data_IF_566406071729
#
_entry.id   IF_566406071729
#
_cell.length_a   1.000
_cell.length_b   1.000
_cell.length_c   1.000
_cell.angle_alpha   90.00
_cell.angle_beta   90.00
_cell.angle_gamma   90.00
#
_symmetry.space_group_name_H-M   'P 1'
#
loop_
_entity.id
_entity.type
_entity.pdbx_description
1 polymer ?
#
# COMPACT_ATOMS: atom_id res chain seq x y z
N UNK A 1 47.57 -27.88 20.30
CA UNK A 1 47.56 -26.55 19.61
C UNK A 1 45.85 -26.53 19.09
N UNK A 2 45.52 -25.92 20.11
CA UNK A 2 43.69 -25.84 20.11
C UNK A 2 43.15 -24.09 20.22
N UNK A 3 42.64 -23.83 18.89
CA UNK A 3 41.72 -22.73 19.38
C UNK A 3 40.40 -22.73 18.98
N UNK A 4 39.64 -22.15 20.16
CA UNK A 4 38.41 -21.99 20.43
C UNK A 4 37.71 -21.01 19.79
N UNK A 5 37.13 -20.82 18.81
CA UNK A 5 36.42 -19.61 18.02
C UNK A 5 35.12 -19.74 18.65
N UNK A 6 35.02 -19.13 19.80
CA UNK A 6 33.26 -18.50 20.40
C UNK A 6 33.14 -17.28 19.71
N UNK A 7 31.85 -17.58 18.75
CA UNK A 7 30.85 -16.42 18.31
C UNK A 7 29.96 -16.30 19.44
N UNK A 8 29.96 -15.56 20.07
CA UNK A 8 29.02 -14.65 20.86
C UNK A 8 28.48 -13.80 20.29
N UNK A 9 26.99 -14.14 19.35
CA UNK A 9 26.33 -13.16 18.61
C UNK A 9 25.12 -12.69 19.65
N UNK A 10 25.68 -11.47 20.24
CA UNK A 10 24.66 -11.04 21.01
C UNK A 10 23.89 -9.74 19.89
N UNK A 11 22.51 -10.67 19.33
CA UNK A 11 21.41 -9.85 19.14
C UNK A 11 20.95 -8.70 20.08
N UNK A 12 21.02 -7.41 19.89
CA UNK A 12 20.64 -6.18 21.11
C UNK A 12 19.26 -6.22 20.20
N UNK A 13 18.40 -6.71 20.92
CA UNK A 13 16.38 -6.13 20.35
C UNK A 13 16.74 -5.09 20.66
N UNK A 14 16.61 -3.86 19.57
CA UNK A 14 15.68 -2.70 19.92
C UNK A 14 14.61 -2.89 19.63
N UNK A 15 14.02 -2.87 20.95
CA UNK A 15 12.81 -2.39 21.24
C UNK A 15 12.45 -0.96 21.08
N UNK A 16 12.46 -0.79 19.92
CA UNK A 16 11.69 0.68 19.71
C UNK A 16 10.27 0.96 20.33
N UNK A 17 10.22 0.93 21.40
CA UNK A 17 8.97 1.66 22.21
C UNK A 17 8.65 2.52 21.95
N UNK A 18 7.53 2.48 20.77
CA UNK A 18 6.24 2.88 20.31
C UNK A 18 5.99 3.99 21.53
N UNK A 19 6.11 5.23 22.27
CA UNK A 19 6.25 6.18 22.87
C UNK A 19 5.17 7.55 22.21
N UNK A 20 3.76 7.32 22.39
CA UNK A 20 3.17 8.24 22.47
C UNK A 20 3.54 9.35 22.76
N UNK A 21 3.65 10.97 22.18
CA UNK A 21 4.02 12.06 22.56
C UNK A 21 2.71 12.30 23.75
N UNK A 22 3.43 11.81 25.26
CA UNK A 22 2.46 12.75 26.19
C UNK A 22 2.21 14.31 25.93
N UNK A 23 0.88 14.63 26.58
CA UNK A 23 0.55 15.82 26.08
C UNK A 23 1.26 16.76 26.37
N UNK A 24 1.26 17.66 25.59
CA UNK A 24 2.03 18.93 26.06
C UNK A 24 1.02 19.57 26.79
N UNK A 25 1.19 20.14 27.76
CA UNK A 25 0.48 21.32 28.56
C UNK A 25 0.87 22.02 28.08
N UNK A 26 0.24 22.72 27.29
CA UNK A 26 0.15 24.37 26.90
C UNK A 26 -0.78 25.06 27.83
N UNK A 27 -0.32 25.59 28.88
CA UNK A 27 -0.93 26.19 29.58
C UNK A 27 -1.53 27.22 28.35
N UNK A 28 -2.75 27.27 28.55
CA UNK A 28 -3.61 27.96 27.70
C UNK A 28 -4.02 29.28 27.93
N UNK A 29 -3.48 30.35 27.43
CA UNK A 29 -4.10 31.83 27.28
C UNK A 29 -5.33 31.56 26.55
N UNK A 30 -6.00 31.98 27.42
CA UNK A 30 -7.80 31.75 26.92
C UNK A 30 -7.68 32.40 26.03
N UNK A 31 -8.18 31.61 24.81
CA UNK A 31 -8.30 32.61 23.56
C UNK A 31 -9.55 33.53 23.86
N UNK A 32 -9.10 34.53 23.74
CA UNK A 32 -10.46 35.27 23.66
C UNK A 32 -11.15 35.05 23.00
N UNK A 33 -12.35 34.84 23.47
CA UNK A 33 -14.05 34.64 22.26
C UNK A 33 -14.00 35.28 20.90
N UNK A 34 -13.45 35.05 19.53
CA UNK A 34 -14.08 35.27 18.60
C UNK A 34 -15.42 35.04 18.86
N UNK A 35 -16.14 36.44 18.85
CA UNK A 35 -17.55 36.96 18.95
C UNK A 35 -18.11 36.70 17.47
N UNK A 36 -18.84 35.74 17.21
CA UNK A 36 -19.53 35.38 15.86
C UNK A 36 -21.14 35.56 15.83
N UNK A 37 -21.25 36.42 16.57
CA UNK A 37 -22.80 36.78 17.28
C UNK A 37 -23.33 37.97 15.57
N UNK A 38 -22.85 38.85 15.65
CA UNK A 38 -23.14 39.88 14.41
C UNK A 38 -23.22 39.11 13.31
N UNK A 39 -22.03 38.49 12.20
CA UNK A 39 -22.57 37.81 10.92
C UNK A 39 -23.42 37.11 11.04
N UNK A 40 -24.00 36.16 11.90
CA UNK A 40 -24.80 35.01 11.80
C UNK A 40 -25.92 35.55 11.86
N UNK A 41 -26.20 36.57 12.42
CA UNK A 41 -27.68 37.60 12.61
C UNK A 41 -27.93 37.74 11.02
N UNK A 42 -27.01 38.52 10.49
CA UNK A 42 -27.14 39.31 8.97
C UNK A 42 -27.16 37.98 8.01
N UNK A 43 -26.65 36.65 8.49
CA UNK A 43 -27.17 35.69 7.40
C UNK A 43 -28.65 34.79 7.48
N UNK A 44 -29.14 35.31 9.15
CA UNK A 44 -30.73 34.83 9.66
C UNK A 44 -31.04 36.13 8.86
N UNK A 45 -31.06 36.80 8.56
CA UNK A 45 -32.07 38.04 8.08
C UNK A 45 -32.37 37.84 6.40
N UNK A 46 -30.65 37.34 6.14
CA UNK A 46 -31.03 37.32 4.55
C UNK A 46 -31.95 35.91 4.17
N UNK A 47 -31.89 35.22 5.09
CA UNK A 47 -32.95 33.99 4.61
C UNK A 47 -34.05 34.03 5.13
N UNK A 48 -34.41 34.74 6.16
CA UNK A 48 -35.77 35.56 6.24
C UNK A 48 -36.12 36.17 5.22
N UNK A 49 -35.60 37.09 4.46
CA UNK A 49 -35.77 37.83 3.26
C UNK A 49 -36.35 36.39 1.96
N UNK A 50 -35.53 36.08 2.12
CA UNK A 50 -35.52 34.93 1.17
C UNK A 50 -36.96 34.26 1.24
N UNK A 51 -37.57 33.51 1.79
CA UNK A 51 -38.23 32.52 2.76
C UNK A 51 -39.49 33.65 2.20
N UNK A 52 -39.65 34.59 2.69
CA UNK A 52 -40.91 35.68 1.94
C UNK A 52 -41.05 35.74 1.09
N UNK A 53 -40.00 36.11 0.06
CA UNK A 53 -40.38 36.05 -1.26
C UNK A 53 -40.74 34.88 -2.05
N UNK A 54 -40.40 33.63 -1.04
CA UNK A 54 -40.62 32.04 -1.90
C UNK A 54 -42.14 31.84 -1.59
N UNK A 55 -43.00 32.58 -0.81
CA UNK A 55 -44.10 32.90 -0.36
C UNK A 55 -44.61 33.87 -0.89
N UNK A 56 -44.34 35.03 -1.91
CA UNK A 56 -45.31 35.89 -2.54
C UNK A 56 -46.36 35.30 -3.49
N UNK A 57 -47.10 36.21 -4.11
CA UNK A 57 -47.81 35.40 -5.74
C UNK A 57 -46.98 35.62 -6.91
N UNK A 58 -47.00 34.50 -7.58
CA UNK A 58 -46.42 33.75 -8.73
C UNK A 58 -45.87 34.69 -9.30
N UNK A 59 -46.10 36.30 -9.65
CA UNK A 59 -45.80 37.00 -10.49
C UNK A 59 -43.96 37.89 -9.95
N UNK A 60 -44.51 37.72 -8.33
CA UNK A 60 -42.62 37.88 -7.72
C UNK A 60 -42.07 36.81 -7.49
N UNK A 61 -42.04 35.85 -7.54
CA UNK A 61 -41.72 33.92 -7.70
C UNK A 61 -41.07 34.15 -9.15
N UNK A 62 -41.70 34.35 -10.07
CA UNK A 62 -41.22 33.87 -11.69
C UNK A 62 -39.87 35.44 -11.35
N UNK A 63 -40.20 36.87 -10.52
CA UNK A 63 -39.29 37.74 -11.33
C UNK A 63 -38.32 37.21 -10.17
N UNK A 64 -38.30 37.01 -8.77
CA UNK A 64 -36.87 36.30 -8.00
C UNK A 64 -36.61 35.47 -8.23
N UNK A 65 -36.74 34.12 -9.38
CA UNK A 65 -36.34 33.05 -10.23
C UNK A 65 -35.32 34.07 -11.43
N UNK A 66 -35.44 34.72 -12.32
CA UNK A 66 -34.91 35.29 -12.94
C UNK A 66 -33.92 36.16 -12.61
N UNK A 67 -34.10 36.70 -11.74
CA UNK A 67 -32.93 37.72 -10.74
C UNK A 67 -31.90 36.53 -10.19
N UNK A 68 -31.94 35.30 -9.85
CA UNK A 68 -31.82 34.50 -9.04
C UNK A 68 -30.39 34.17 -10.01
N UNK A 69 -30.90 33.51 -11.18
CA UNK A 69 -30.07 33.00 -12.43
C UNK A 69 -29.40 33.57 -12.92
N UNK A 70 -29.39 35.07 -13.18
CA UNK A 70 -28.95 36.35 -13.36
C UNK A 70 -27.75 37.16 -12.34
N UNK A 71 -28.04 36.66 -11.01
CA UNK A 71 -27.32 36.98 -9.78
C UNK A 71 -25.66 36.70 -9.96
N UNK A 72 -25.33 35.72 -10.77
CA UNK A 72 -23.91 34.47 -10.67
C UNK A 72 -23.11 35.62 -11.75
N UNK A 73 -23.44 36.45 -13.03
CA UNK A 73 -22.86 37.13 -13.85
C UNK A 73 -22.24 38.78 -12.31
N UNK A 74 -20.78 38.65 -12.01
CA UNK A 74 -20.64 40.00 -11.56
C UNK A 74 -21.63 41.50 -11.61
N UNK A 75 -22.00 41.58 -10.35
CA UNK A 75 -22.53 43.03 -9.83
C UNK A 75 -23.38 43.13 -10.81
N UNK A 76 -24.94 42.42 -11.08
CA UNK A 76 -25.63 42.88 -12.09
C UNK A 76 -25.92 44.27 -12.57
N UNK A 77 -25.51 44.06 -14.33
CA UNK A 77 -25.68 45.07 -14.85
C UNK A 77 -26.94 46.40 -14.58
N UNK A 78 -26.28 47.82 -14.20
CA UNK A 78 -27.57 48.55 -13.65
C UNK A 78 -28.32 48.71 -14.32
N UNK A 79 -28.57 48.09 -15.70
CA UNK A 79 -29.68 48.23 -16.58
C UNK A 79 -30.65 47.23 -15.90
N UNK A 80 -30.38 45.82 -15.73
CA UNK A 80 -30.59 44.31 -15.59
C UNK A 80 -31.38 45.17 -14.10
N UNK A 81 -30.90 45.42 -12.95
CA UNK A 81 -31.21 46.15 -11.54
C UNK A 81 -32.34 46.57 -12.08
N UNK A 82 -32.18 47.74 -12.71
CA UNK A 82 -33.62 49.19 -13.18
C UNK A 82 -34.71 47.60 -13.71
N UNK A 83 -34.49 46.52 -14.56
CA UNK A 83 -35.27 46.16 -15.55
C UNK A 83 -36.00 45.03 -14.20
N UNK A 84 -35.17 44.51 -13.51
CA UNK A 84 -35.63 44.05 -12.05
C UNK A 84 -36.73 44.55 -10.90
N UNK A 85 -36.06 45.59 -10.92
CA UNK A 85 -36.85 47.13 -9.65
C UNK A 85 -38.01 47.14 -10.16
N UNK A 86 -38.21 47.22 -11.95
CA UNK A 86 -39.53 47.80 -12.69
C UNK A 86 -40.25 46.18 -12.65
N UNK A 87 -39.69 45.10 -12.90
CA UNK A 87 -40.74 43.92 -13.26
C UNK A 87 -41.20 43.78 -11.38
N UNK A 88 -40.70 44.02 -10.52
CA UNK A 88 -41.08 43.99 -9.28
C UNK A 88 -41.94 44.67 -8.81
N UNK A 89 -42.02 46.38 -9.08
CA UNK A 89 -43.15 46.75 -8.98
C UNK A 89 -43.91 46.49 -9.99
N UNK A 90 -43.95 46.51 -11.02
CA UNK A 90 -45.19 46.16 -11.50
C UNK A 90 -46.00 44.52 -11.46
N UNK A 91 -45.43 44.06 -10.45
CA UNK A 91 -45.85 42.71 -9.78
C UNK A 91 -47.03 43.43 -8.72
N UNK A 92 -46.33 44.23 -7.56
CA UNK A 92 -47.14 44.87 -6.57
C UNK A 92 -48.28 45.79 -7.22
N UNK A 93 -47.93 46.49 -8.55
CA UNK A 93 -49.08 47.64 -9.06
C UNK A 93 -50.10 46.29 -9.41
N UNK A 94 -49.45 45.19 -9.79
CA UNK A 94 -50.48 43.83 -10.31
C UNK A 94 -51.63 43.68 -9.27
N UNK A 95 -51.09 43.45 -8.27
CA UNK A 95 -51.96 43.32 -6.43
C UNK A 95 -52.58 44.47 -6.21
N UNK A 96 -52.72 45.45 -6.43
CA UNK A 96 -53.41 46.58 -5.90
C UNK A 96 -54.59 46.64 -6.85
N UNK A 97 -55.56 46.40 -6.37
CA UNK A 97 -56.87 46.51 -6.85
C UNK A 97 -57.49 48.01 -7.53
N UNK A 98 -56.81 49.25 -7.02
CA UNK A 98 -57.38 50.43 -6.98
C UNK A 98 -56.14 51.22 -8.62
N UNK A 99 -54.77 50.84 -9.00
CA UNK A 99 -53.68 51.35 -9.69
C UNK A 99 -53.64 50.35 -11.43
N UNK A 100 -53.88 51.61 -12.48
CA UNK A 100 -53.41 50.88 -13.52
C UNK A 100 -52.17 51.17 -13.30
N UNK A 101 -51.75 49.94 -14.39
CA UNK A 101 -50.02 49.91 -15.15
C UNK A 101 -49.95 51.14 -15.88
N UNK A 102 -48.96 52.55 -15.79
CA UNK A 102 -48.85 53.02 -16.59
C UNK A 102 -48.75 52.44 -17.99
N UNK A 103 -49.42 52.80 -19.18
CA UNK A 103 -48.80 52.28 -20.85
C UNK A 103 -47.65 52.19 -20.86
N UNK A 104 -46.98 52.96 -20.66
CA UNK A 104 -45.30 53.16 -20.57
C UNK A 104 -44.30 51.76 -20.33
N UNK A 105 -44.96 51.38 -19.27
CA UNK A 105 -44.67 50.00 -18.66
C UNK A 105 -45.28 48.86 -19.39
N UNK A 106 -46.41 49.02 -20.39
CA UNK A 106 -47.13 47.50 -20.82
C UNK A 106 -45.75 46.86 -21.70
N UNK A 107 -45.21 47.06 -22.09
CA UNK A 107 -44.30 46.39 -22.57
C UNK A 107 -43.02 45.25 -21.67
N UNK A 108 -43.20 46.08 -20.68
CA UNK A 108 -42.38 45.09 -19.18
C UNK A 108 -43.54 43.71 -18.77
N UNK A 109 -43.47 42.68 -19.68
CA UNK A 109 -43.91 41.35 -19.05
C UNK A 109 -42.58 40.72 -17.99
N UNK A 110 -42.86 40.04 -17.21
CA UNK A 110 -42.25 39.34 -16.66
C UNK A 110 -41.11 38.64 -17.79
N UNK A 111 -41.88 38.04 -18.53
CA UNK A 111 -41.28 37.00 -19.91
C UNK A 111 -40.38 38.00 -20.33
N UNK A 112 -40.56 39.24 -20.74
CA UNK A 112 -39.90 39.97 -22.12
C UNK A 112 -38.69 40.44 -21.93
N UNK A 113 -37.90 40.00 -22.86
CA UNK A 113 -36.19 40.84 -22.84
C UNK A 113 -36.21 41.96 -23.40
N UNK A 114 -36.77 43.20 -23.25
CA UNK A 114 -36.73 44.44 -23.87
C UNK A 114 -35.53 44.76 -23.13
N UNK A 115 -34.42 44.43 -23.76
CA UNK A 115 -32.97 45.17 -23.95
C UNK A 115 -32.80 46.67 -23.80
N UNK A 116 -33.87 47.50 -24.75
CA UNK A 116 -34.02 49.30 -25.06
C UNK A 116 -33.92 49.74 -23.50
N UNK A 117 -32.97 50.76 -23.26
CA UNK A 117 -32.87 51.35 -22.13
C UNK A 117 -33.52 52.65 -22.37
N UNK A 118 -33.94 52.95 -23.35
CA UNK A 118 -35.51 54.10 -23.86
C UNK A 118 -36.60 53.44 -22.94
N UNK A 119 -37.17 52.54 -23.67
CA UNK A 119 -38.68 51.99 -23.05
C UNK A 119 -38.03 51.61 -21.26
N UNK A 120 -37.14 51.52 -20.64
CA UNK A 120 -36.52 51.41 -19.38
C UNK A 120 -36.35 53.17 -18.92
N UNK A 121 -36.50 54.10 -19.03
CA UNK A 121 -36.38 55.17 -19.30
C UNK A 121 -38.09 55.73 -18.92
N UNK A 122 -39.00 55.54 -20.06
CA UNK A 122 -39.99 56.19 -20.18
C UNK A 122 -40.77 55.57 -18.98
N UNK A 123 -40.77 54.13 -18.87
CA UNK A 123 -41.56 53.56 -17.74
C UNK A 123 -41.00 53.61 -15.94
N UNK A 124 -39.68 54.27 -16.24
CA UNK A 124 -39.19 54.68 -14.93
C UNK A 124 -39.26 56.42 -14.93
N UNK A 125 -39.79 56.84 -15.83
CA UNK A 125 -40.13 58.26 -15.83
C UNK A 125 -41.74 58.07 -15.44
N UNK A 126 -42.67 57.62 -16.58
CA UNK A 126 -43.65 57.05 -15.73
C UNK A 126 -44.32 56.71 -14.18
N UNK A 127 -43.00 55.90 -13.35
CA UNK A 127 -43.53 55.53 -12.13
C UNK A 127 -42.92 57.10 -11.19
N UNK A 128 -41.98 57.93 -11.77
CA UNK A 128 -41.86 59.16 -11.18
C UNK A 128 -43.10 60.55 -10.85
N UNK A 129 -44.27 60.13 -11.98
CA UNK A 129 -45.14 60.26 -11.21
C UNK A 129 -45.90 60.29 -10.65
N UNK A 130 -46.21 59.34 -9.81
CA UNK A 130 -46.85 59.20 -8.40
C UNK A 130 -45.70 59.02 -7.47
N UNK A 131 -45.44 59.24 -6.36
CA UNK A 131 -45.10 59.17 -5.23
C UNK A 131 -44.94 57.58 -4.64
N UNK A 132 -46.41 56.95 -4.96
CA UNK A 132 -46.39 55.60 -4.31
C UNK A 132 -45.71 54.46 -5.50
N UNK A 133 -45.84 54.84 -6.41
CA UNK A 133 -45.02 54.15 -7.33
C UNK A 133 -43.33 53.86 -7.46
N UNK A 134 -43.22 55.24 -7.79
CA UNK A 134 -41.91 55.73 -7.07
C UNK A 134 -41.26 55.14 -6.13
N UNK A 135 -41.69 55.32 -4.64
CA UNK A 135 -41.42 54.58 -3.63
C UNK A 135 -41.09 53.18 -3.94
N UNK A 136 -42.06 52.35 -4.42
CA UNK A 136 -41.97 50.65 -4.51
C UNK A 136 -41.04 50.45 -5.45
N UNK A 137 -40.82 51.19 -6.41
CA UNK A 137 -39.66 51.24 -7.57
C UNK A 137 -38.25 51.15 -7.21
N UNK A 138 -38.46 52.88 -6.07
CA UNK A 138 -36.78 53.09 -5.12
C UNK A 138 -36.37 51.96 -4.31
N UNK A 139 -37.46 51.57 -3.54
CA UNK A 139 -37.25 50.26 -2.88
C UNK A 139 -36.70 49.03 -3.11
N UNK A 140 -37.55 48.67 -4.93
CA UNK A 140 -36.65 47.21 -4.92
C UNK A 140 -35.61 47.38 -5.77
N UNK A 141 -35.59 49.44 -6.44
CA UNK A 141 -33.61 48.88 -7.31
C UNK A 141 -32.47 49.00 -5.80
N UNK A 142 -32.76 49.47 -4.43
CA UNK A 142 -31.87 49.17 -3.27
C UNK A 142 -31.91 47.41 -2.76
N UNK A 143 -33.20 46.91 -2.72
CA UNK A 143 -33.55 45.44 -2.01
C UNK A 143 -32.77 44.61 -2.95
N UNK A 144 -32.94 44.58 -4.72
CA UNK A 144 -32.76 43.87 -5.79
C UNK A 144 -31.21 43.39 -5.75
N UNK A 145 -30.44 44.36 -5.47
CA UNK A 145 -28.59 44.08 -5.16
C UNK A 145 -28.55 42.82 -3.87
N UNK A 146 -29.06 43.21 -2.74
CA UNK A 146 -29.41 42.74 -1.11
C UNK A 146 -29.82 41.28 -1.96
N UNK A 147 -30.69 41.28 -2.47
CA UNK A 147 -31.55 39.83 -3.13
C UNK A 147 -30.67 38.81 -4.13
N UNK A 148 -29.58 39.33 -4.55
CA UNK A 148 -28.49 38.96 -5.16
C UNK A 148 -27.51 38.15 -4.27
N UNK A 149 -27.08 39.35 -3.92
CA UNK A 149 -26.22 38.53 -2.56
C UNK A 149 -26.72 37.63 -1.56
N UNK A 150 -27.87 37.52 -1.45
CA UNK A 150 -28.61 36.71 -0.15
C UNK A 150 -28.23 35.20 -1.29
N UNK A 151 -28.97 35.30 -2.82
CA UNK A 151 -28.72 34.15 -3.97
C UNK A 151 -27.48 33.41 -3.95
N UNK A 152 -26.79 34.28 -4.38
CA UNK A 152 -25.38 33.81 -4.35
C UNK A 152 -24.70 33.08 -2.98
N UNK A 153 -24.36 33.83 -1.65
CA UNK A 153 -24.51 32.92 -0.61
C UNK A 153 -25.37 31.67 -0.22
N UNK A 154 -26.48 31.71 -0.72
CA UNK A 154 -27.72 30.49 -0.52
C UNK A 154 -27.03 29.42 -1.66
N UNK A 155 -26.53 29.72 -2.76
CA UNK A 155 -26.21 28.84 -3.76
C UNK A 155 -24.25 28.54 -2.91
N UNK A 156 -23.90 28.83 -2.89
CA UNK A 156 -22.54 29.14 -2.15
C UNK A 156 -22.32 27.85 -1.00
N UNK A 157 -23.42 27.95 -0.28
CA UNK A 157 -23.61 27.43 0.54
C UNK A 157 -24.45 25.94 0.54
N UNK A 158 -25.36 25.60 -0.99
CA UNK A 158 -25.49 24.49 -1.22
C UNK A 158 -24.34 23.88 -1.60
N UNK A 159 -23.65 24.47 -2.71
CA UNK A 159 -22.45 24.04 -3.47
C UNK A 159 -21.76 23.61 -2.25
N UNK A 160 -21.20 24.17 -1.35
CA UNK A 160 -20.19 24.19 -0.18
C UNK A 160 -21.07 22.46 0.87
N UNK A 161 -22.01 22.05 0.77
CA UNK A 161 -23.25 21.18 1.28
C UNK A 161 -22.82 20.08 0.45
N UNK A 162 -22.82 20.35 -0.54
CA UNK A 162 -22.67 19.22 -2.04
C UNK A 162 -21.22 18.68 -1.73
N UNK A 163 -19.78 19.63 -1.76
CA UNK A 163 -18.34 19.26 -1.54
C UNK A 163 -18.49 18.22 -0.59
N UNK A 164 -18.90 18.47 0.46
CA UNK A 164 -18.67 18.34 1.68
C UNK A 164 -19.32 16.84 2.00
N UNK A 165 -20.44 16.57 1.16
CA UNK A 165 -21.10 15.49 1.46
C UNK A 165 -20.38 13.90 0.51
N UNK A 166 -20.18 14.95 -0.67
CA UNK A 166 -18.53 14.41 -1.98
C UNK A 166 -17.63 13.83 -1.52
N UNK A 167 -16.80 14.90 -0.40
CA UNK A 167 -15.76 14.15 0.51
C UNK A 167 -16.00 13.29 1.36
N UNK A 168 -16.90 13.52 2.15
CA UNK A 168 -17.37 12.38 3.31
C UNK A 168 -17.77 10.89 2.56
N UNK A 169 -18.27 10.74 1.26
CA UNK A 169 -18.35 9.39 0.43
C UNK A 169 -17.00 9.03 0.56
N UNK A 170 -16.18 9.69 -0.15
CA UNK A 170 -14.81 9.25 -0.50
C UNK A 170 -13.69 8.89 0.75
N UNK A 171 -14.14 9.75 1.85
CA UNK A 171 -13.49 8.93 3.00
C UNK A 171 -13.99 7.83 3.52
N UNK A 172 -14.85 7.87 3.43
CA UNK A 172 -15.70 6.21 3.73
C UNK A 172 -15.32 5.60 2.94
N UNK A 173 -15.25 5.67 1.25
CA UNK A 173 -14.89 4.41 0.47
C UNK A 173 -13.11 4.21 0.75
N UNK A 174 -12.32 5.13 1.13
CA UNK A 174 -10.84 5.29 1.82
C UNK A 174 -10.82 4.12 2.71
N UNK A 175 -11.72 4.56 3.72
CA UNK A 175 -12.03 3.68 5.16
C UNK A 175 -12.11 2.49 4.90
N UNK A 176 -13.26 1.90 3.75
CA UNK A 176 -13.69 1.23 3.76
C UNK A 176 -12.19 -0.06 2.56
N UNK A 177 -11.42 0.47 1.95
CA UNK A 177 -10.78 0.15 1.20
C UNK A 177 -9.06 -0.03 2.52
N UNK A 178 -9.14 0.62 3.49
CA UNK A 178 -7.84 0.18 4.44
C UNK A 178 -8.68 -0.88 5.33
N UNK A 179 -9.54 -0.66 5.77
CA UNK A 179 -10.53 -2.31 6.53
C UNK A 179 -10.05 -3.06 5.34
N UNK A 180 -10.54 -3.40 4.38
CA UNK A 180 -10.32 -4.27 3.31
C UNK A 180 -8.83 -5.15 3.36
N UNK A 181 -8.00 -4.45 3.22
CA UNK A 181 -6.53 -4.03 3.09
C UNK A 181 -6.20 -4.84 4.59
N UNK A 182 -6.35 -4.46 5.62
CA UNK A 182 -6.12 -5.06 7.23
C UNK A 182 -6.48 -6.40 7.03
N UNK A 183 -7.87 -6.66 6.81
CA UNK A 183 -8.67 -8.03 6.81
C UNK A 183 -7.74 -8.76 5.90
N UNK A 184 -6.76 -8.20 4.54
CA UNK A 184 -5.96 -9.09 3.87
C UNK A 184 -4.60 -9.62 4.31
N UNK A 185 -3.97 -8.17 5.14
CA UNK A 185 -3.06 -8.59 5.88
C UNK A 185 -3.25 -10.01 6.98
N UNK A 186 -4.35 -9.43 7.56
CA UNK A 186 -4.47 -10.75 9.21
C UNK A 186 -4.48 -11.97 8.63
N UNK A 187 -4.95 -11.83 7.33
CA UNK A 187 -4.82 -13.17 6.36
C UNK A 187 -3.79 -13.97 6.23
N UNK A 188 -3.01 -13.13 5.83
CA UNK A 188 -1.98 -13.08 5.65
C UNK A 188 -0.69 -13.40 6.67
N UNK A 189 -1.10 -12.70 7.92
CA UNK A 189 -0.58 -13.37 8.83
C UNK A 189 -0.63 -14.32 9.40
N UNK A 190 -2.24 -15.24 9.45
CA UNK A 190 -2.68 -16.75 10.17
C UNK A 190 -1.82 -17.15 8.77
N UNK A 191 -1.66 -16.83 7.89
CA UNK A 191 -1.02 -18.65 6.67
C UNK A 191 0.58 -18.44 6.75
N UNK A 192 1.51 -17.13 7.28
CA UNK A 192 3.00 -16.98 8.28
C UNK A 192 3.01 -18.13 9.32
N UNK A 193 2.04 -17.61 10.38
CA UNK A 193 1.68 -18.28 11.49
C UNK A 193 1.94 -19.74 11.54
N UNK A 194 0.97 -20.24 10.33
CA UNK A 194 0.54 -21.81 9.86
C UNK A 194 2.01 -22.37 9.54
N UNK A 195 2.51 -21.64 8.52
CA UNK A 195 3.78 -22.20 7.33
C UNK A 195 5.05 -21.90 8.71
N UNK A 196 5.21 -21.19 9.55
CA UNK A 196 5.90 -21.43 10.79
C UNK A 196 6.03 -22.38 11.69
N UNK A 197 4.87 -22.90 11.95
CA UNK A 197 4.22 -23.80 12.47
C UNK A 197 4.28 -25.47 12.11
N UNK A 198 4.19 -25.04 10.85
CA UNK A 198 4.44 -26.37 10.22
C UNK A 198 6.34 -26.59 10.09
N UNK A 199 7.04 -25.41 9.51
CA UNK A 199 8.41 -25.82 10.01
C UNK A 199 9.13 -25.80 11.11
N UNK A 200 8.28 -25.48 12.48
CA UNK A 200 8.67 -26.23 13.89
C UNK A 200 8.55 -27.27 13.49
N UNK A 201 7.22 -27.96 13.87
CA UNK A 201 7.28 -29.44 13.36
C UNK A 201 8.02 -30.13 12.07
N UNK A 202 8.41 -29.65 11.00
CA UNK A 202 9.70 -30.47 10.06
C UNK A 202 10.99 -30.21 11.08
N UNK A 203 11.12 -28.79 11.92
CA UNK A 203 12.59 -28.91 12.56
C UNK A 203 12.39 -30.02 13.49
N UNK A 204 11.38 -30.26 14.22
CA UNK A 204 11.39 -31.29 15.40
C UNK A 204 11.70 -32.95 14.75
N UNK A 205 10.81 -32.91 13.83
CA UNK A 205 11.28 -34.32 12.80
C UNK A 205 12.40 -34.62 12.65
N UNK A 206 13.06 -33.39 12.03
CA UNK A 206 14.68 -33.65 11.50
C UNK A 206 15.58 -33.56 12.87
N UNK A 207 14.88 -33.54 13.97
CA UNK A 207 15.95 -33.47 15.16
C UNK A 207 15.51 -34.91 15.75
N UNK A 208 14.23 -35.49 15.50
CA UNK A 208 14.14 -36.84 16.11
C UNK A 208 14.59 -37.93 15.30
N UNK A 209 15.03 -37.81 13.95
CA UNK A 209 15.72 -38.53 12.94
C UNK A 209 16.91 -38.11 13.07
N UNK A 210 17.83 -36.98 13.36
CA UNK A 210 18.70 -37.14 13.81
C UNK A 210 19.41 -37.72 15.14
N UNK A 211 18.29 -38.08 16.13
CA UNK A 211 18.73 -38.61 16.96
C UNK A 211 18.47 -40.04 17.13
N UNK A 212 17.57 -40.71 15.82
CA UNK A 212 17.33 -41.91 16.08
C UNK A 212 18.77 -42.32 15.23
N UNK A 213 19.32 -41.63 13.94
CA UNK A 213 20.80 -41.61 14.09
C UNK A 213 21.87 -42.00 14.04
N UNK A 214 21.80 -40.98 15.20
CA UNK A 214 22.73 -41.13 16.42
C UNK A 214 22.72 -42.48 17.42
N UNK A 215 21.63 -43.00 17.75
CA UNK A 215 21.22 -43.99 18.38
C UNK A 215 21.71 -45.35 17.42
N UNK A 216 21.11 -45.74 15.99
CA UNK A 216 21.52 -46.46 14.99
C UNK A 216 23.11 -46.79 14.92
N UNK A 217 23.74 -45.39 14.98
CA UNK A 217 24.83 -45.38 14.51
C UNK A 217 26.15 -45.73 16.04
N UNK A 218 25.62 -45.43 17.35
CA UNK A 218 26.26 -45.70 18.19
C UNK A 218 25.90 -46.99 18.36
N UNK A 219 25.05 -47.83 18.13
CA UNK A 219 24.25 -49.09 18.55
C UNK A 219 25.13 -50.27 17.07
N UNK A 220 25.34 -50.07 16.43
CA UNK A 220 26.44 -50.57 15.03
C UNK A 220 27.26 -50.49 14.91
N UNK A 221 28.16 -49.30 15.72
CA UNK A 221 29.25 -49.53 16.24
C UNK A 221 30.24 -50.41 16.59
N UNK A 222 29.87 -50.94 18.08
CA UNK A 222 30.35 -51.78 18.55
C UNK A 222 30.10 -52.90 17.76
N UNK A 223 28.85 -53.32 17.63
CA UNK A 223 28.86 -54.37 16.63
C UNK A 223 29.42 -54.77 15.71
N UNK A 224 30.04 -53.69 14.89
CA UNK A 224 30.90 -53.61 13.76
C UNK A 224 31.83 -53.78 14.21
N UNK A 225 32.70 -53.32 15.14
CA UNK A 225 34.14 -53.39 16.26
C UNK A 225 34.12 -54.70 16.17
N UNK A 226 33.33 -55.33 16.85
CA UNK A 226 33.03 -56.40 17.93
C UNK A 226 33.05 -57.97 16.77
N UNK A 227 32.18 -57.81 15.04
CA UNK A 227 32.53 -59.07 14.19
C UNK A 227 33.61 -58.65 13.26
N UNK A 228 34.44 -57.75 13.45
CA UNK A 228 35.53 -57.19 12.81
C UNK A 228 36.52 -57.57 13.44
N UNK A 229 36.24 -57.67 15.02
CA UNK A 229 37.89 -58.17 15.83
C UNK A 229 37.08 -59.91 15.29
N UNK A 230 36.21 -60.64 15.87
CA UNK A 230 35.59 -62.05 15.69
C UNK A 230 36.10 -62.22 14.45
N UNK A 231 35.81 -61.72 13.21
CA UNK A 231 36.55 -62.38 11.86
C UNK A 231 38.21 -62.25 11.82
N UNK A 232 38.53 -61.41 12.56
CA UNK A 232 40.27 -60.53 12.05
C UNK A 232 40.69 -62.45 13.11
N UNK A 233 40.15 -62.43 14.18
CA UNK A 233 40.55 -63.03 15.46
C UNK A 233 40.17 -64.70 14.63
N UNK A 234 39.36 -65.06 13.58
CA UNK A 234 38.99 -66.44 13.66
C UNK A 234 40.07 -66.64 11.77
N UNK A 235 40.09 -65.53 11.12
CA UNK A 235 41.13 -65.07 10.02
C UNK A 235 42.58 -65.93 10.59
N UNK A 236 43.49 -65.05 11.87
CA UNK A 236 44.21 -65.34 12.39
C UNK A 236 44.49 -66.35 13.14
N UNK A 237 43.49 -67.24 13.65
CA UNK A 237 43.20 -68.60 14.25
C UNK A 237 43.49 -69.66 12.96
N UNK A 238 43.06 -69.56 11.87
CA UNK A 238 42.98 -70.45 10.66
C UNK A 238 44.73 -69.96 10.02
N UNK A 239 45.10 -68.93 9.56
CA UNK A 239 45.99 -68.64 9.43
C UNK A 239 47.81 -69.66 10.36
N UNK A 240 47.25 -69.30 11.55
CA UNK A 240 47.94 -70.24 12.51
C UNK A 240 47.53 -71.85 12.61
N UNK A 241 46.20 -72.04 12.62
CA UNK A 241 46.46 -73.40 12.11
C UNK A 241 46.54 -73.68 10.54
N UNK A 242 46.08 -73.49 9.51
CA UNK A 242 47.31 -73.97 7.95
C UNK A 242 49.01 -73.82 8.64
N UNK A 243 49.41 -72.71 9.41
CA UNK A 243 51.26 -72.96 9.82
C UNK A 243 51.35 -73.96 10.24
N UNK A 244 50.86 -74.23 11.53
CA UNK A 244 50.62 -75.40 12.28
C UNK A 244 50.89 -76.99 11.42
N UNK A 245 49.53 -76.71 10.79
CA UNK A 245 49.55 -78.04 9.95
C UNK A 245 50.71 -78.26 8.50
N UNK A 246 50.83 -76.63 8.11
CA UNK A 246 52.02 -76.76 7.24
C UNK A 246 53.52 -77.55 7.55
N UNK A 247 53.38 -76.73 8.64
CA UNK A 247 54.70 -77.40 9.80
C UNK A 247 54.90 -78.90 10.21
N UNK A 248 53.55 -79.31 10.34
CA UNK A 248 53.48 -80.55 10.78
C UNK A 248 53.56 -81.76 9.46
N UNK A 249 52.92 -81.36 8.11
CA UNK A 249 52.82 -81.85 7.09
C UNK A 249 54.83 -81.46 6.78
N UNK A 250 54.90 -80.55 6.36
CA UNK A 250 56.84 -80.24 6.38
C UNK A 250 57.76 -81.46 6.93
N UNK A 251 57.29 -81.49 8.41
CA UNK A 251 57.67 -82.65 9.65
C UNK A 251 57.45 -84.04 8.69
N UNK A 252 56.49 -84.16 8.94
CA UNK A 252 56.04 -85.28 8.19
C UNK A 252 56.58 -86.08 6.95
N UNK A 253 56.66 -84.76 5.72
CA UNK A 253 56.97 -84.85 4.44
C UNK A 253 58.89 -85.39 4.62
N UNK A 254 59.29 -84.19 5.53
CA UNK A 254 60.71 -84.35 5.63
C UNK A 254 61.53 -85.62 6.58
N UNK A 255 60.47 -86.28 7.40
CA UNK A 255 60.41 -87.82 8.30
C UNK A 255 60.01 -88.69 7.30
N UNK A 256 59.18 -88.87 6.30
CA UNK A 256 58.84 -89.54 4.96
C UNK A 256 59.70 -89.74 4.33
N UNK A 257 60.26 -88.37 3.66
CA UNK A 257 61.60 -88.02 3.00
C UNK A 257 62.93 -88.58 3.05
N UNK A 258 63.09 -88.58 4.69
CA UNK A 258 64.47 -89.12 5.13
C UNK A 258 64.35 -90.70 5.70
N UNK A 259 63.12 -91.32 5.82
CA UNK A 259 63.06 -92.82 5.55
C UNK A 259 62.69 -93.32 3.99
N UNK A 260 62.02 -92.68 3.03
CA UNK A 260 62.23 -92.63 1.46
C UNK A 260 63.76 -92.93 0.92
N UNK A 261 64.55 -91.82 1.44
CA UNK A 261 65.73 -91.70 0.87
C UNK A 261 66.60 -93.16 0.89
N UNK A 262 66.26 -93.73 2.25
CA UNK A 262 67.15 -94.94 1.82
C UNK A 262 66.56 -96.17 1.36
N UNK A 263 65.15 -95.95 0.79
CA UNK A 263 64.45 -96.82 -0.36
C UNK A 263 64.72 -96.15 -1.82
N UNK A 264 64.41 -95.08 -1.81
CA UNK A 264 64.50 -94.67 -3.70
C UNK A 264 65.83 -95.13 -4.18
N UNK A 265 66.75 -95.80 -3.60
CA UNK A 265 67.54 -96.58 -4.35
C UNK A 265 67.29 -97.72 -5.14
N UNK A 266 66.00 -98.15 -4.99
CA UNK A 266 65.56 -99.18 -5.32
C UNK A 266 64.39 -99.31 -6.24
N UNK A 267 62.94 -98.57 -6.35
CA UNK A 267 62.02 -98.41 -7.17
C UNK A 267 61.56 -97.39 -7.52
N UNK A 268 61.54 -96.99 -8.89
CA UNK A 268 60.98 -95.79 -9.78
C UNK A 268 59.60 -96.40 -10.68
N UNK A 269 59.24 -97.30 -10.02
CA UNK A 269 58.33 -98.35 -10.60
C UNK A 269 56.57 -98.15 -9.97
N UNK A 270 56.42 -97.73 -8.82
CA UNK A 270 54.92 -97.88 -8.69
C UNK A 270 54.46 -96.34 -8.14
N UNK A 271 54.53 -95.23 -9.06
CA UNK A 271 54.78 -93.48 -8.16
C UNK A 271 53.04 -93.77 -9.12
N UNK A 272 52.87 -94.19 -9.53
CA UNK A 272 51.36 -93.73 -10.16
C UNK A 272 50.14 -93.74 -9.23
N UNK A 273 50.09 -95.18 -8.72
CA UNK A 273 48.63 -95.20 -7.39
C UNK A 273 49.32 -94.57 -6.22
N UNK A 274 50.20 -94.47 -5.23
CA UNK A 274 50.36 -93.83 -3.83
C UNK A 274 50.28 -92.30 -3.96
N UNK A 275 50.53 -91.94 -5.37
CA UNK A 275 50.06 -90.12 -5.66
C UNK A 275 48.70 -90.02 -5.33
N UNK A 276 47.63 -90.38 -5.94
CA UNK A 276 45.91 -90.94 -5.94
C UNK A 276 45.93 -90.58 -4.21
N UNK A 277 46.53 -91.59 -3.95
CA UNK A 277 45.90 -91.57 -2.14
C UNK A 277 46.82 -90.78 -1.54
N UNK A 278 48.17 -90.29 -1.72
CA UNK A 278 47.94 -88.99 -0.87
C UNK A 278 47.18 -87.96 -1.37
N UNK A 279 47.05 -87.20 -2.61
CA UNK A 279 46.39 -86.61 -2.96
C UNK A 279 44.86 -86.01 -2.71
N UNK A 280 44.08 -87.39 -2.42
CA UNK A 280 43.14 -87.43 -2.15
C UNK A 280 42.77 -86.17 -0.52
N UNK A 281 43.51 -85.95 0.30
CA UNK A 281 43.02 -84.98 1.68
C UNK A 281 43.74 -83.80 1.27
N UNK A 282 44.42 -83.84 0.29
CA UNK A 282 44.86 -82.31 -0.09
C UNK A 282 43.47 -82.24 -1.02
N UNK A 283 42.75 -82.57 -2.11
CA UNK A 283 41.44 -82.34 -2.73
C UNK A 283 40.79 -82.28 -2.04
N UNK A 284 40.33 -82.90 -0.78
CA UNK A 284 39.19 -82.56 0.57
C UNK A 284 39.48 -81.43 1.12
N UNK A 285 40.62 -80.90 1.28
CA UNK A 285 41.01 -79.61 2.24
C UNK A 285 40.63 -78.47 1.23
N UNK A 286 41.12 -78.79 -0.02
CA UNK A 286 41.25 -77.82 -0.96
C UNK A 286 39.48 -77.66 -1.38
N UNK A 287 38.50 -78.49 -1.67
CA UNK A 287 37.35 -78.19 -1.37
C UNK A 287 36.73 -77.44 -0.32
N UNK A 288 37.44 -77.73 0.94
CA UNK A 288 36.41 -77.15 2.36
C UNK A 288 37.10 -75.22 2.23
N UNK A 289 38.02 -75.55 1.60
CA UNK A 289 39.23 -73.70 1.30
C UNK A 289 38.04 -72.84 0.27
N UNK A 290 37.33 -73.77 -0.71
CA UNK A 290 36.44 -73.22 -1.67
C UNK A 290 35.56 -72.92 -1.34
N UNK A 291 34.70 -73.89 -0.41
CA UNK A 291 33.01 -73.36 0.48
C UNK A 291 33.56 -72.01 1.16
N UNK A 292 34.49 -72.31 1.70
CA UNK A 292 35.11 -71.11 2.62
C UNK A 292 34.69 -69.69 1.79
N UNK A 293 36.00 -69.73 0.63
CA UNK A 293 36.15 -68.73 -0.07
C UNK A 293 34.64 -68.08 -0.97
N UNK A 294 33.99 -69.43 -1.20
CA UNK A 294 32.77 -68.75 -1.75
C UNK A 294 31.61 -68.44 -0.35
N UNK A 295 31.94 -68.84 0.80
CA UNK A 295 30.96 -67.74 1.69
C UNK A 295 31.42 -66.64 2.21
N UNK A 296 32.70 -66.23 1.96
CA UNK A 296 33.17 -65.04 2.47
C UNK A 296 33.29 -63.94 0.89
N UNK A 297 33.10 -64.43 -0.10
CA UNK A 297 32.48 -63.94 -1.68
C UNK A 297 30.87 -63.60 -1.66
N UNK A 298 30.21 -64.88 -0.83
CA UNK A 298 28.61 -63.99 -1.05
C UNK A 298 28.55 -62.98 0.16
N UNK A 299 29.52 -63.34 1.38
CA UNK A 299 29.32 -62.06 2.63
C UNK A 299 30.02 -60.68 1.98
N UNK A 300 30.81 -61.04 0.56
CA UNK A 300 31.70 -59.14 0.41
C UNK A 300 30.52 -58.95 -0.76
N UNK A 301 29.44 -59.61 -1.34
CA UNK A 301 28.54 -59.21 -2.64
C UNK A 301 27.58 -58.44 -2.07
N UNK A 302 26.94 -59.00 -0.59
CA UNK A 302 25.69 -58.47 0.08
C UNK A 302 26.31 -57.27 0.89
N UNK A 303 27.52 -57.31 1.16
CA UNK A 303 28.54 -56.08 1.69
C UNK A 303 28.38 -55.19 1.01
N UNK A 304 28.92 -55.42 -0.35
CA UNK A 304 29.03 -54.41 -1.28
C UNK A 304 27.73 -53.73 -2.09
N UNK A 305 26.87 -54.42 -1.67
CA UNK A 305 25.32 -54.10 -1.81
C UNK A 305 24.74 -52.93 -1.09
N UNK A 306 24.92 -53.68 0.19
CA UNK A 306 24.55 -52.25 1.47
C UNK A 306 25.25 -50.51 1.04
N UNK A 307 26.75 -51.12 0.86
CA UNK A 307 27.00 -49.75 0.33
C UNK A 307 26.52 -49.60 -0.57
N UNK A 308 26.83 -49.51 -1.39
CA UNK A 308 25.45 -48.90 -2.65
C UNK A 308 24.45 -48.09 -2.14
N UNK A 309 23.67 -49.40 -1.46
CA UNK A 309 22.79 -48.62 -1.04
C UNK A 309 22.44 -47.26 -0.04
N UNK A 310 23.56 -47.51 0.49
CA UNK A 310 23.97 -46.60 1.96
C UNK A 310 24.99 -45.31 1.31
N UNK A 311 25.23 -45.00 -0.29
CA UNK A 311 26.02 -44.24 -1.10
C UNK A 311 25.04 -43.56 -1.83
N UNK A 312 23.76 -44.22 -2.14
CA UNK A 312 22.39 -43.94 -3.09
C UNK A 312 21.80 -42.80 -1.94
N UNK A 313 21.58 -43.30 -0.90
CA UNK A 313 20.50 -42.63 0.13
C UNK A 313 21.65 -41.64 0.61
N UNK A 314 22.67 -41.02 0.85
CA UNK A 314 23.83 -39.96 1.30
C UNK A 314 23.47 -39.18 -0.41
N UNK A 315 23.24 -39.81 -1.50
CA UNK A 315 23.39 -38.84 -2.50
C UNK A 315 21.94 -37.91 -2.23
N UNK A 316 20.93 -39.22 -2.17
CA UNK A 316 19.32 -38.72 -2.10
C UNK A 316 19.64 -36.91 -1.16
N UNK A 317 20.53 -37.33 -0.02
CA UNK A 317 19.60 -36.58 1.33
C UNK A 317 21.17 -35.15 1.41
N UNK A 318 21.97 -35.65 0.45
CA UNK A 318 22.85 -34.27 -0.36
C UNK A 318 22.33 -33.59 -1.28
N UNK A 319 20.91 -34.13 -2.21
CA UNK A 319 20.62 -33.27 -3.30
C UNK A 319 19.25 -32.67 -2.36
N UNK A 320 18.58 -33.30 -1.47
CA UNK A 320 17.37 -32.56 -0.62
C UNK A 320 18.20 -31.43 0.09
N UNK A 321 18.88 -31.36 0.66
CA UNK A 321 19.95 -30.18 1.26
C UNK A 321 20.25 -29.32 0.44
N UNK A 322 20.73 -29.44 -0.60
CA UNK A 322 20.93 -28.71 -1.79
C UNK A 322 19.93 -28.14 -2.02
N UNK A 323 19.15 -28.73 -2.33
CA UNK A 323 17.22 -27.75 -2.64
C UNK A 323 16.92 -26.98 -1.40
N UNK A 324 17.04 -27.36 -0.32
CA UNK A 324 16.16 -26.62 0.95
C UNK A 324 17.29 -25.06 0.80
N UNK A 325 18.97 -25.60 0.64
CA UNK A 325 19.84 -24.05 0.93
C UNK A 325 19.43 -23.41 -0.49
N UNK A 326 19.00 -23.62 -1.33
CA UNK A 326 18.62 -22.84 -2.56
C UNK A 326 17.41 -22.25 -2.43
N UNK A 327 16.62 -22.92 -2.08
CA UNK A 327 14.97 -22.42 -1.35
C UNK A 327 15.03 -21.67 0.13
N UNK A 328 15.35 -21.62 0.93
CA UNK A 328 15.98 -20.59 1.63
C UNK A 328 16.95 -19.22 1.05
N UNK A 329 17.82 -19.80 0.51
CA UNK A 329 18.13 -18.31 -0.16
C UNK A 329 17.67 -17.71 -0.99
N UNK A 330 16.26 -18.40 -1.98
CA UNK A 330 15.18 -17.66 -3.02
C UNK A 330 14.37 -16.80 -1.81
N UNK A 331 14.11 -17.78 -0.20
CA UNK A 331 13.45 -16.56 0.34
C UNK A 331 13.91 -15.73 1.28
N UNK A 332 15.22 -15.54 1.33
CA UNK A 332 15.82 -14.75 2.39
C UNK A 332 16.59 -13.24 1.36
N UNK A 333 16.27 -13.54 -0.21
CA UNK A 333 15.99 -12.75 -1.31
C UNK A 333 15.09 -11.95 -1.49
N UNK A 334 13.74 -12.68 -1.57
CA UNK A 334 12.39 -11.86 -1.54
C UNK A 334 12.44 -11.30 -0.07
N UNK A 335 12.77 -11.82 1.42
CA UNK A 335 12.30 -11.40 2.11
C UNK A 335 13.36 -10.02 2.44
N UNK A 336 14.47 -9.97 1.76
CA UNK A 336 15.07 -8.18 1.46
C UNK A 336 14.67 -7.63 0.52
N UNK A 337 13.94 -7.91 -0.91
CA UNK A 337 13.68 -6.91 -1.41
C UNK A 337 12.07 -6.42 -0.88
N UNK A 338 11.45 -7.32 0.29
CA UNK A 338 10.15 -6.67 0.74
C UNK A 338 10.67 -6.02 1.86
N UNK A 339 11.87 -6.08 2.54
CA UNK A 339 12.03 -5.66 3.27
C UNK A 339 12.64 -3.66 2.73
N UNK A 340 13.66 -3.92 1.66
CA UNK A 340 13.70 -2.72 0.95
C UNK A 340 12.77 -1.45 0.64
N UNK A 341 11.55 -2.64 0.03
CA UNK A 341 10.14 -1.69 -0.30
C UNK A 341 9.58 -0.83 0.87
N UNK A 342 9.29 -2.03 2.19
CA UNK A 342 9.10 -1.51 3.31
C UNK A 342 9.71 0.32 3.64
N UNK A 343 11.00 0.14 3.55
CA UNK A 343 11.51 1.21 3.80
C UNK A 343 11.24 2.49 2.74
N UNK A 344 11.58 1.98 1.62
CA UNK A 344 10.74 3.11 0.34
C UNK A 344 9.78 3.39 0.82
N UNK A 345 8.80 2.50 1.04
CA UNK A 345 7.20 3.30 1.40
C UNK A 345 7.18 4.01 2.58
N UNK A 346 7.70 3.90 4.01
CA UNK A 346 8.15 4.39 5.49
C UNK A 346 8.73 5.63 4.61
N UNK A 347 9.93 6.07 3.86
CA UNK A 347 10.47 7.28 3.41
C UNK A 347 9.60 8.03 2.60
N UNK A 348 8.61 7.82 1.55
CA UNK A 348 7.60 8.39 0.80
C UNK A 348 6.64 8.92 1.59
N UNK A 349 6.60 8.00 2.74
CA UNK A 349 5.63 8.64 3.85
C UNK A 349 5.85 9.63 4.74
N UNK A 350 7.28 9.68 5.45
CA UNK A 350 7.55 10.77 6.13
C UNK A 350 7.80 12.22 5.10
N UNK A 351 8.16 11.77 3.54
CA UNK A 351 8.55 13.24 2.93
C UNK A 351 6.84 13.88 2.86
N UNK A 352 5.72 13.15 2.73
CA UNK A 352 4.22 13.47 2.25
C UNK A 352 3.54 14.01 3.88
N UNK A 353 4.60 13.64 4.94
CA UNK A 353 4.42 14.63 6.45
C UNK A 353 4.64 15.79 6.53
N UNK A 354 6.33 15.36 6.01
CA UNK A 354 6.59 17.09 6.54
C UNK A 354 6.17 18.25 4.93
N UNK A 355 6.19 17.58 3.78
CA UNK A 355 5.12 18.29 2.45
C UNK A 355 3.90 18.84 3.34
N UNK A 356 3.37 18.27 3.79
CA UNK A 356 2.64 18.72 4.59
C UNK A 356 1.94 19.80 5.65
N UNK A 357 3.11 19.26 6.86
CA UNK A 357 3.58 20.29 7.75
C UNK A 357 4.18 21.93 7.20
N UNK A 358 4.51 21.38 6.34
CA UNK A 358 5.37 22.74 5.13
C UNK A 358 4.10 23.21 4.83
N UNK A 359 2.69 22.69 4.04
CA UNK A 359 2.10 23.79 3.66
C UNK A 359 1.39 24.09 4.31
N UNK A 360 0.97 23.40 5.80
CA UNK A 360 0.65 24.08 6.69
C UNK A 360 1.00 25.14 7.34
N UNK A 361 2.05 25.20 7.36
CA UNK A 361 2.93 26.49 8.35
C UNK A 361 3.16 27.61 7.44
N UNK A 362 3.27 27.48 6.19
CA UNK A 362 3.30 28.22 5.05
C UNK A 362 1.78 29.05 4.79
N UNK A 363 0.62 28.01 4.83
CA UNK A 363 -0.55 28.73 4.89
C UNK A 363 -0.99 29.30 6.25
N UNK A 364 -0.09 29.52 7.39
CA UNK A 364 -0.60 30.06 8.50
C UNK A 364 0.10 31.50 8.56
N UNK A 365 1.30 30.93 8.32
CA UNK A 365 1.98 32.46 8.33
C UNK A 365 1.67 33.37 6.83
N UNK A 366 0.76 32.73 6.16
CA UNK A 366 0.37 34.01 5.13
C UNK A 366 -1.09 34.54 5.60
N UNK A 367 -1.77 33.68 6.09
CA UNK A 367 -2.76 33.91 6.87
C UNK A 367 -2.35 35.07 8.11
N UNK A 368 -1.45 34.71 9.05
CA UNK A 368 -0.92 35.83 9.52
C UNK A 368 -0.56 37.11 9.24
N UNK A 369 0.21 37.07 8.14
CA UNK A 369 0.58 38.09 6.81
C UNK A 369 -0.36 39.03 6.36
N UNK A 370 -1.87 38.17 6.25
CA UNK A 370 -2.76 38.84 5.77
C UNK A 370 -3.67 39.45 7.12
N UNK A 371 -3.42 38.91 8.13
CA UNK A 371 -4.18 39.51 9.10
C UNK A 371 -3.90 40.65 9.58
N UNK A 372 -2.06 40.49 9.67
CA UNK A 372 -1.47 42.09 10.24
C UNK A 372 -1.68 43.09 9.22
N UNK A 373 -1.76 42.79 8.10
CA UNK A 373 -2.12 43.95 6.58
C UNK A 373 -3.24 44.65 6.94
N UNK A 374 -4.37 43.36 7.18
CA UNK A 374 -5.13 43.86 7.25
C UNK A 374 -5.59 45.05 8.85
N UNK A 375 -5.18 44.30 9.75
CA UNK A 375 -4.98 45.19 10.82
C UNK A 375 -3.94 46.49 10.95
N UNK A 376 -3.26 46.62 10.42
CA UNK A 376 -2.60 48.35 9.72
C UNK A 376 -3.10 48.88 8.98
N UNK A 377 -3.95 48.51 7.96
CA UNK A 377 -4.79 49.45 7.32
C UNK A 377 -6.44 49.27 8.09
N UNK A 378 -6.38 48.91 8.89
CA UNK A 378 -8.04 49.03 9.72
C UNK A 378 -6.98 50.54 10.75
N UNK A 379 -6.11 50.21 11.33
CA UNK A 379 -5.29 51.01 12.28
C UNK A 379 -4.86 52.17 11.46
N UNK A 380 -4.33 52.52 10.59
CA UNK A 380 -4.00 53.93 9.49
C UNK A 380 -5.61 54.38 8.91
N UNK A 381 -6.99 53.61 8.59
CA UNK A 381 -7.79 54.24 8.48
C UNK A 381 -8.70 54.63 9.95
N UNK A 382 -8.71 54.58 10.89
CA UNK A 382 -9.13 55.05 12.00
C UNK A 382 -8.87 55.89 12.38
N UNK A 383 -7.55 56.40 13.24
CA UNK A 383 -7.30 57.40 14.08
C UNK A 383 -7.59 58.72 13.48
N UNK A 384 -7.71 58.92 12.02
CA UNK A 384 -7.41 60.46 11.53
C UNK A 384 -8.85 60.84 10.66
N UNK A 385 -9.61 60.27 10.15
CA UNK A 385 -10.67 60.60 9.53
C UNK A 385 -11.69 61.18 10.60
N UNK A 386 -12.11 62.10 10.02
CA UNK A 386 -13.28 62.70 10.24
C UNK A 386 -14.65 62.16 9.76
N UNK A 387 -16.12 61.96 10.13
CA UNK A 387 -17.26 61.05 9.73
C UNK A 387 -16.88 61.67 7.77
N UNK A 388 -16.56 62.82 7.54
CA UNK A 388 -16.72 63.32 5.98
C UNK A 388 -15.46 62.75 4.84
N UNK A 389 -13.93 62.12 5.43
CA UNK A 389 -13.04 61.77 5.07
C UNK A 389 -13.10 60.26 4.79
N UNK A 390 -13.83 59.64 5.29
CA UNK A 390 -14.18 58.05 6.09
C UNK A 390 -15.06 58.10 4.92
N UNK A 391 -16.37 58.48 3.81
CA UNK A 391 -16.62 58.38 3.10
C UNK A 391 -16.05 58.73 1.39
N UNK A 392 -14.66 59.75 1.59
CA UNK A 392 -13.68 59.74 0.47
C UNK A 392 -13.60 58.84 0.30
N UNK A 393 -13.07 57.86 1.02
CA UNK A 393 -11.88 56.88 1.11
C UNK A 393 -12.52 55.74 0.88
N UNK A 394 -13.91 55.26 1.61
CA UNK A 394 -15.14 54.22 0.66
C UNK A 394 -15.11 54.93 -0.91
N UNK A 395 -15.58 55.95 -1.25
CA UNK A 395 -15.64 56.08 -2.58
C UNK A 395 -14.46 55.88 -3.60
N UNK A 396 -13.06 56.34 -3.06
CA UNK A 396 -11.93 55.98 -3.67
C UNK A 396 -11.24 54.60 -4.09
N UNK A 397 -11.33 54.08 -2.86
CA UNK A 397 -11.01 52.03 -2.51
C UNK A 397 -12.32 51.52 -3.55
N UNK A 398 -13.44 52.16 -3.33
CA UNK A 398 -14.71 51.75 -4.88
C UNK A 398 -13.93 52.08 -6.47
N UNK A 399 -12.87 52.88 -6.64
CA UNK A 399 -12.69 53.69 -7.94
C UNK A 399 -11.45 52.97 -8.36
N UNK A 400 -10.54 52.86 -7.14
CA UNK A 400 -9.37 51.91 -7.55
C UNK A 400 -9.17 50.50 -7.55
N UNK A 401 -10.36 49.76 -6.72
CA UNK A 401 -10.40 48.60 -7.14
C UNK A 401 -10.93 48.17 -8.51
N UNK A 402 -11.86 49.00 -8.87
CA UNK A 402 -12.53 48.99 -10.31
C UNK A 402 -11.14 49.31 -11.38
N UNK A 403 -10.21 49.49 -11.24
CA UNK A 403 -9.52 50.18 -12.37
C UNK A 403 -8.25 48.93 -12.11
N UNK A 404 -7.99 48.06 -11.20
CA UNK A 404 -6.85 47.28 -10.59
C UNK A 404 -7.47 45.74 -11.60
N UNK A 405 -8.96 45.86 -11.06
CA UNK A 405 -9.98 44.31 -11.72
C UNK A 405 -9.45 44.74 -13.21
N UNK A 406 -9.66 45.48 -13.78
CA UNK A 406 -9.43 46.27 -15.68
C UNK A 406 -8.55 45.84 -16.16
N UNK A 407 -7.34 45.70 -15.23
CA UNK A 407 -5.93 45.92 -16.13
C UNK A 407 -5.82 44.20 -16.17
N UNK A 408 -5.82 43.47 -14.45
CA UNK A 408 -5.59 42.05 -14.87
C UNK A 408 -6.39 41.24 -15.51
N UNK A 409 -7.76 42.00 -16.13
CA UNK A 409 -8.27 41.07 -16.98
C UNK A 409 -7.78 41.30 -19.12
N UNK A 410 -6.77 42.28 -19.14
CA UNK A 410 -6.44 42.41 -20.40
C UNK A 410 -5.39 41.82 -20.56
N UNK A 411 -4.43 41.13 -19.94
CA UNK A 411 -3.23 40.21 -20.03
C UNK A 411 -3.47 39.06 -20.26
N UNK A 412 -4.71 38.36 -19.57
CA UNK A 412 -5.22 36.70 -19.88
C UNK A 412 -5.95 36.52 -21.12
N UNK A 413 -6.50 37.53 -21.61
CA UNK A 413 -7.15 37.00 -23.02
C UNK A 413 -5.87 37.57 -23.95
N UNK A 414 -4.87 36.47 -24.61
CA UNK A 414 -5.22 36.67 -26.51
C UNK A 414 -4.58 34.73 -26.26
N UNK A 415 -5.57 34.31 -26.65
CA UNK A 415 -5.12 32.93 -27.06
C UNK A 415 -5.42 33.13 -29.17
N UNK A 416 -4.11 32.74 -29.36
CA UNK A 416 -4.54 33.15 -31.56
C UNK A 416 -4.52 31.35 -31.27
N UNK A 417 -5.40 31.00 -31.72
CA UNK A 417 -6.15 30.19 -32.99
C UNK A 417 -5.51 28.92 -33.35
N UNK A 418 -6.21 27.93 -33.13
CA UNK A 418 -6.81 26.40 -34.17
C UNK A 418 -5.46 25.53 -34.54
N UNK A 419 -5.80 24.13 -34.61
CA UNK A 419 -6.15 23.43 -35.19
C UNK A 419 -5.95 21.98 -34.59
N UNK A 420 -7.15 21.33 -35.32
CA UNK A 420 -7.24 19.60 -35.12
C UNK A 420 -6.58 19.09 -36.27
N UNK A 421 -5.78 17.96 -35.73
CA UNK A 421 -5.22 16.75 -36.30
C UNK A 421 -5.77 15.31 -35.40
N UNK A 422 -6.47 14.47 -35.57
CA UNK A 422 -7.30 13.22 -36.49
C UNK A 422 -5.15 12.58 -36.33
N UNK A 423 -5.44 11.47 -34.97
CA UNK A 423 -4.58 9.98 -35.06
C UNK A 423 -5.08 8.85 -34.33
N UNK A 424 -5.87 8.20 -35.15
CA UNK A 424 -5.69 6.45 -34.83
C UNK A 424 -4.74 6.20 -34.01
N UNK A 425 -5.28 5.39 -32.47
CA UNK A 425 -4.22 4.48 -31.78
C UNK A 425 -5.06 2.96 -31.93
N UNK A 426 -4.42 2.23 -32.57
CA UNK A 426 -4.58 0.91 -32.37
C UNK A 426 -4.43 0.49 -31.01
N UNK A 427 -5.32 -0.45 -30.52
CA UNK A 427 -5.52 -1.32 -29.56
C UNK A 427 -5.18 -3.23 -29.99
N UNK A 428 -4.03 -3.27 -29.52
CA UNK A 428 -3.47 -4.53 -29.49
C UNK A 428 -3.72 -5.46 -28.25
N UNK A 429 -4.55 -6.41 -28.58
CA UNK A 429 -5.17 -6.94 -27.19
C UNK A 429 -4.09 -8.34 -27.35
N UNK A 430 -3.38 -8.83 -26.13
CA UNK A 430 -2.85 -10.17 -26.15
C UNK A 430 -3.60 -10.67 -25.06
N UNK A 431 -3.95 -12.01 -25.68
CA UNK A 431 -4.51 -13.10 -25.00
C UNK A 431 -3.58 -14.26 -24.72
N UNK A 432 -3.68 -14.94 -23.52
CA UNK A 432 -2.43 -15.86 -23.74
C UNK A 432 -3.45 -16.98 -23.83
N UNK A 433 -2.90 -18.16 -24.87
CA UNK A 433 -3.92 -19.40 -25.40
C UNK A 433 -3.50 -20.56 -23.95
N UNK A 434 -4.09 -21.30 -23.78
CA UNK A 434 -4.57 -22.10 -22.59
C UNK A 434 -4.07 -23.15 -24.21
N UNK A 435 -3.22 -24.56 -23.93
CA UNK A 435 -2.91 -25.38 -24.08
C UNK A 435 -2.67 -26.59 -23.17
N UNK A 436 -3.44 -27.60 -22.96
CA UNK A 436 -3.59 -28.96 -22.62
C UNK A 436 -2.28 -30.14 -23.20
N UNK A 437 -1.21 -30.19 -22.23
CA UNK A 437 -0.84 -31.42 -22.59
C UNK A 437 0.05 -31.83 -21.27
#
# INVERSE_FOLDING_TARGET
MATRVLLLFRLSLCCSAFSWPRQINTAGKPISAIQPEDDLGGLLANHAAFEEYSRRPDCFRRVAGKIRVRCGDLEMNENERVKAAISMTLCELATATHHSIPLECASFTVDSDVSSTQIQGACVDAFSRSAQFWSSYSGYLREVPQLCFAFRRWNDIDTAKDIYKNSTIETMNLIQLLLAREKQDLAGKKRWDAHLSELEEVATRLKTMSNLIDVVISAASPRFENELSTIVDAFKDRLADVQTNARAEHSQVIDQISSEFQLISRRVGILTNNLNNALSPFQAQSLQAFDVANSAQELWINLTLQFSTMQQTIVEVSNGVSKATATLEASTQLAQVVHDAQIAASLSASNLAETLTQLTTTTHESLEKFNASAGLLAQNLLPRAGLTDLLWLMEAVLRSSFSAFAFAFQLTLHPQLTHPLSHTCTTSRFFPLFLRY
#
